data_IF_025590263807
#
_entry.id   IF_025590263807
#
_cell.length_a   1.000
_cell.length_b   1.000
_cell.length_c   1.000
_cell.angle_alpha   90.00
_cell.angle_beta   90.00
_cell.angle_gamma   90.00
#
_symmetry.space_group_name_H-M   'P 1'
#
loop_
_entity.id
_entity.type
_entity.pdbx_description
1 polymer ?
#
# COMPACT_ATOMS: atom_id res chain seq x y z
N UNK A 1 2.27 -1.05 -26.27
CA UNK A 1 1.98 -1.30 -25.40
C UNK A 1 2.16 -2.46 -24.14
N UNK A 2 3.16 -2.37 -23.03
CA UNK A 2 3.47 -3.65 -22.81
C UNK A 2 2.77 -4.31 -22.09
N UNK A 3 1.15 -3.92 -21.76
CA UNK A 3 0.44 -5.19 -21.14
C UNK A 3 0.80 -5.75 -20.00
N UNK A 4 0.39 -4.54 -19.03
CA UNK A 4 0.79 -4.82 -17.70
C UNK A 4 -0.78 -4.43 -17.15
N UNK A 5 -1.61 -5.45 -16.36
CA UNK A 5 -2.69 -5.43 -15.72
C UNK A 5 -2.44 -4.55 -14.57
N UNK A 6 -1.77 -4.46 -13.58
CA UNK A 6 -1.40 -3.86 -12.17
C UNK A 6 -0.45 -3.77 -12.37
N UNK A 7 0.25 -2.71 -11.35
CA UNK A 7 1.25 -2.05 -10.43
C UNK A 7 0.87 -2.48 -9.23
N UNK A 8 2.26 -3.31 -8.44
CA UNK A 8 2.00 -3.01 -6.91
C UNK A 8 3.48 -2.42 -6.29
N UNK A 9 3.40 -1.20 -5.77
CA UNK A 9 4.08 -0.35 -5.30
C UNK A 9 4.60 -0.70 -3.69
N UNK A 10 5.96 -0.80 -3.76
CA UNK A 10 6.46 -1.14 -2.29
C UNK A 10 8.28 -0.55 -2.03
N UNK A 11 8.39 -0.60 -1.08
CA UNK A 11 9.80 0.31 -0.96
C UNK A 11 11.10 -0.42 -1.60
N UNK A 12 10.76 -2.27 -1.69
CA UNK A 12 12.17 -2.66 -2.23
C UNK A 12 12.88 -2.93 -1.17
N UNK A 13 13.95 -3.56 -1.07
CA UNK A 13 15.31 -4.33 -0.37
C UNK A 13 15.69 -3.24 0.95
N UNK A 14 15.83 -1.58 0.44
CA UNK A 14 15.85 -0.34 0.79
C UNK A 14 15.42 -0.67 2.07
N UNK A 15 14.20 -1.05 2.28
CA UNK A 15 13.06 -0.80 3.53
C UNK A 15 13.41 -1.46 4.93
N UNK A 16 14.68 -2.16 5.11
CA UNK A 16 15.51 -1.51 6.69
C UNK A 16 16.19 -0.42 7.23
N UNK A 17 16.08 0.58 6.22
CA UNK A 17 16.24 1.99 6.90
C UNK A 17 15.48 2.88 6.69
N UNK A 18 14.54 2.98 7.47
CA UNK A 18 13.47 3.60 7.53
C UNK A 18 14.34 5.46 7.54
N UNK A 19 13.87 5.94 6.34
CA UNK A 19 14.23 7.56 6.22
C UNK A 19 13.35 8.19 7.37
N UNK A 20 13.83 8.75 8.41
CA UNK A 20 14.04 9.38 9.42
C UNK A 20 12.45 10.18 9.91
N UNK A 21 11.69 9.07 11.06
CA UNK A 21 10.76 9.35 11.09
C UNK A 21 8.96 8.40 10.52
N UNK A 22 9.53 7.77 9.75
CA UNK A 22 8.33 7.33 9.41
C UNK A 22 8.10 6.15 9.69
N UNK A 23 7.07 6.08 10.60
CA UNK A 23 6.67 5.05 11.79
C UNK A 23 5.26 5.26 11.04
N UNK A 24 4.63 4.03 11.76
CA UNK A 24 3.04 3.88 11.28
C UNK A 24 2.67 2.94 9.87
N UNK A 25 0.92 3.08 10.51
CA UNK A 25 0.26 2.67 8.84
C UNK A 25 0.37 4.36 8.10
N UNK A 26 0.40 3.80 6.61
CA UNK A 26 0.40 5.05 5.45
C UNK A 26 1.73 5.34 5.09
N UNK A 27 3.33 4.82 5.37
CA UNK A 27 3.87 5.37 5.20
C UNK A 27 4.74 5.34 3.30
N UNK A 28 4.15 4.46 2.97
CA UNK A 28 4.59 4.26 1.53
C UNK A 28 2.95 4.73 0.66
N UNK A 29 1.89 4.77 1.24
CA UNK A 29 0.73 5.10 0.74
C UNK A 29 0.62 6.16 -0.15
N UNK A 30 1.50 7.86 -0.15
CA UNK A 30 2.02 8.49 -0.76
C UNK A 30 2.12 8.61 -2.16
N UNK A 31 3.08 8.02 -2.09
CA UNK A 31 3.66 7.48 -3.62
C UNK A 31 2.42 6.54 -4.32
N UNK A 32 2.03 5.35 -3.46
CA UNK A 32 1.09 4.62 -4.31
C UNK A 32 -0.30 5.42 -4.53
N UNK A 33 -0.14 6.57 -4.10
CA UNK A 33 -1.80 7.25 -4.65
C UNK A 33 -1.18 7.84 -5.26
N UNK A 34 -0.34 8.72 -5.63
CA UNK A 34 0.52 9.71 -6.08
C UNK A 34 0.59 8.92 -7.79
N UNK A 35 0.83 7.66 -7.36
CA UNK A 35 0.89 7.16 -8.68
C UNK A 35 -0.15 6.99 -9.37
N UNK A 36 -1.53 6.28 -8.57
CA UNK A 36 -2.91 6.55 -9.20
C UNK A 36 -3.24 7.42 -9.70
N UNK A 37 -2.67 8.58 -9.14
CA UNK A 37 -3.53 10.30 -9.61
C UNK A 37 -2.94 10.18 -11.83
N UNK A 38 -1.73 9.58 -11.87
CA UNK A 38 -0.93 9.42 -12.63
C UNK A 38 -1.15 8.78 -13.84
N UNK A 39 -1.89 7.22 -13.54
CA UNK A 39 -1.89 5.74 -14.54
C UNK A 39 -3.61 5.54 -13.68
N UNK A 40 -3.91 4.76 -15.18
CA UNK A 40 -5.87 4.36 -15.37
C UNK A 40 -5.39 2.99 -14.96
N UNK A 41 -4.17 2.21 -14.90
CA UNK A 41 -4.27 0.76 -13.96
C UNK A 41 -4.43 0.67 -13.01
N UNK A 42 -5.43 -0.22 -12.14
CA UNK A 42 -5.09 -0.35 -10.44
C UNK A 42 -4.05 -0.19 -9.99
N UNK A 43 -3.88 0.02 -8.80
CA UNK A 43 -3.21 -0.19 -7.96
C UNK A 43 -2.43 -0.89 -6.83
N UNK A 44 -2.07 -1.77 -6.40
CA UNK A 44 -2.03 -1.92 -4.62
C UNK A 44 -0.80 -0.91 -3.91
N UNK A 45 -1.47 -0.81 -3.05
CA UNK A 45 -0.81 -0.42 -1.88
C UNK A 45 0.17 -0.99 -0.88
N UNK A 46 1.23 -1.07 -0.35
CA UNK A 46 1.50 -1.83 0.90
C UNK A 46 2.72 -0.80 2.12
N UNK A 47 1.59 -0.97 3.11
CA UNK A 47 1.93 -0.16 4.37
C UNK A 47 1.51 -0.01 5.38
N UNK A 48 2.38 -1.32 6.01
CA UNK A 48 2.22 -1.26 7.57
C UNK A 48 1.34 -1.13 8.00
N UNK A 49 -0.37 -1.78 7.44
CA UNK A 49 -1.58 -1.65 7.49
C UNK A 49 -1.48 -2.67 9.02
N UNK A 50 -2.76 -1.92 9.72
CA UNK A 50 -3.08 -3.17 10.92
C UNK A 50 -4.66 -3.04 11.01
N UNK A 51 -5.47 -2.04 10.68
CA UNK A 51 -6.81 -2.23 11.08
C UNK A 51 -7.83 -2.19 9.62
N UNK A 52 -8.37 -2.78 9.93
CA UNK A 52 -9.87 -2.52 8.41
C UNK A 52 -10.27 -1.28 8.97
N UNK A 53 -10.62 -0.67 9.65
CA UNK A 53 -11.01 0.77 9.14
C UNK A 53 -10.33 1.78 8.64
N UNK A 54 -8.64 1.44 8.62
CA UNK A 54 -7.72 2.12 7.80
C UNK A 54 -8.02 1.51 6.28
N UNK A 55 -7.66 0.41 5.90
CA UNK A 55 -8.59 -0.55 4.53
C UNK A 55 -9.49 -0.15 4.00
N UNK A 56 -10.68 0.40 4.95
CA UNK A 56 -11.56 0.42 4.50
C UNK A 56 -11.48 2.42 4.01
N UNK A 57 -10.87 3.08 4.68
CA UNK A 57 -10.53 4.63 4.19
C UNK A 57 -9.88 4.45 2.94
N UNK A 58 -8.88 3.61 2.70
CA UNK A 58 -8.23 4.04 1.57
C UNK A 58 -8.85 3.63 0.11
N UNK A 59 -9.71 2.20 0.17
CA UNK A 59 -10.58 1.76 -0.86
C UNK A 59 -11.65 2.40 -0.71
N UNK A 60 -12.54 3.59 -0.18
CA UNK A 60 -13.59 4.04 -0.01
C UNK A 60 -12.95 5.79 -0.56
N UNK A 61 -12.15 6.36 -0.48
CA UNK A 61 -11.21 7.43 -1.11
C UNK A 61 -10.38 6.95 -2.34
N UNK A 62 -10.36 5.98 -2.98
CA UNK A 62 -9.96 5.51 -3.85
C UNK A 62 -8.39 5.87 -3.80
N UNK A 63 -7.90 5.44 -2.64
CA UNK A 63 -7.00 6.03 -2.54
C UNK A 63 -5.42 4.99 -3.31
N UNK A 64 -6.37 3.81 -3.00
CA UNK A 64 -5.42 2.57 -3.75
C UNK A 64 -6.47 1.63 -4.71
N UNK A 65 -6.51 0.70 -5.59
CA UNK A 65 -7.17 -0.25 -5.32
C UNK A 65 -7.35 -1.78 -5.23
N UNK A 66 -6.20 -2.16 -4.31
CA UNK A 66 -6.24 -3.33 -3.29
C UNK A 66 -5.13 -3.03 -2.42
N UNK A 67 -5.53 -3.63 -1.44
CA UNK A 67 -3.96 -3.20 -0.17
C UNK A 67 -3.43 -4.65 0.01
N UNK A 68 -2.49 -4.39 -0.03
CA UNK A 68 -1.12 -5.88 0.54
C UNK A 68 -0.93 -5.92 2.27
N UNK A 69 -1.38 -7.11 2.90
CA UNK A 69 -1.13 -7.03 4.54
C UNK A 69 -0.36 -8.38 4.55
N UNK A 70 1.02 -8.09 5.50
CA UNK A 70 1.80 -8.97 4.64
C UNK A 70 2.22 -9.18 6.85
N UNK A 71 2.47 -8.26 7.44
CA UNK A 71 2.82 -8.59 9.00
C UNK A 71 1.54 -8.86 9.58
N UNK A 72 0.64 -8.05 9.35
CA UNK A 72 -0.79 -8.57 9.96
C UNK A 72 -1.68 -9.44 10.12
N UNK A 73 -1.37 -10.37 8.79
CA UNK A 73 -2.10 -11.68 8.55
C UNK A 73 -0.77 -12.86 8.65
N UNK A 74 0.69 -12.61 9.32
CA UNK A 74 1.41 -13.34 9.88
C UNK A 74 0.88 -13.18 11.00
N UNK A 75 0.66 -12.42 11.41
CA UNK A 75 0.35 -12.08 13.58
C UNK A 75 -1.43 -12.79 13.63
N UNK A 76 -2.03 -12.40 12.86
CA UNK A 76 -3.69 -13.00 12.67
C UNK A 76 -4.20 -13.12 11.25
N UNK A 77 -3.96 -14.67 11.06
CA UNK A 77 -4.55 -15.06 9.59
C UNK A 77 -5.98 -14.69 9.46
N UNK A 78 -6.81 -14.72 10.88
CA UNK A 78 -8.36 -14.57 10.60
C UNK A 78 -8.65 -13.00 10.67
N UNK A 79 -8.05 -12.11 10.93
CA UNK A 79 -7.80 -10.84 10.91
C UNK A 79 -8.47 -11.16 12.71
#
# INVERSE_FOLDING_TARGET
>A
MLGVDLIDVSLGNGGWRRPEGHQGEDYLLPDATLLKSYVNLPIIGVSGIETDAFIDDLIANNKVAFVALVRAILSDPCG
#
